data_IF_544276511039
#
_entry.id   IF_544276511039
#
_cell.length_a   1.000
_cell.length_b   1.000
_cell.length_c   1.000
_cell.angle_alpha   90.00
_cell.angle_beta   90.00
_cell.angle_gamma   90.00
#
_symmetry.space_group_name_H-M   'P 1'
#
loop_
_entity.id
_entity.type
_entity.pdbx_description
1 polymer ?
#
# COMPACT_ATOMS: atom_id res chain seq x y z
N UNK A 1 -17.82 -16.84 14.50
CA UNK A 1 -18.71 -16.13 13.53
C UNK A 1 -18.08 -15.22 12.51
N UNK A 2 -18.08 -15.10 11.40
CA UNK A 2 -17.49 -14.33 10.43
C UNK A 2 -17.39 -12.56 10.84
N UNK A 3 -17.81 -12.56 11.47
CA UNK A 3 -18.06 -10.81 11.56
C UNK A 3 -16.94 -10.24 12.97
N UNK A 4 -17.19 -11.37 14.03
CA UNK A 4 -16.02 -11.39 14.91
C UNK A 4 -14.56 -11.67 14.34
N UNK A 5 -14.53 -12.48 13.72
CA UNK A 5 -13.46 -13.02 13.33
C UNK A 5 -12.51 -12.09 12.32
N UNK A 6 -13.41 -11.18 11.34
CA UNK A 6 -12.60 -10.28 10.38
C UNK A 6 -12.70 -9.06 11.69
N UNK A 7 -13.22 -8.75 12.56
CA UNK A 7 -12.99 -7.68 13.19
C UNK A 7 -11.78 -8.13 14.60
N UNK A 8 -11.53 -9.17 14.58
CA UNK A 8 -10.02 -9.36 15.36
C UNK A 8 -8.82 -10.03 14.42
N UNK A 9 -8.85 -9.87 13.01
CA UNK A 9 -7.80 -10.18 11.74
C UNK A 9 -8.02 -8.59 12.17
N UNK A 10 -8.86 -7.52 11.82
CA UNK A 10 -8.48 -5.88 11.56
C UNK A 10 -7.46 -5.75 12.86
N UNK A 11 -7.68 -5.82 14.08
CA UNK A 11 -7.16 -5.66 15.24
C UNK A 11 -6.00 -6.24 15.24
N UNK A 12 -5.27 -7.45 14.91
CA UNK A 12 -3.75 -7.54 15.20
C UNK A 12 -3.68 -6.94 13.81
N UNK A 13 -4.04 -6.65 12.29
CA UNK A 13 -3.37 -6.56 11.30
C UNK A 13 -2.79 -4.90 11.72
N UNK A 14 -3.49 -4.19 12.82
CA UNK A 14 -2.75 -2.94 12.90
C UNK A 14 -2.15 -2.52 13.70
N UNK A 15 -1.50 -4.07 14.42
CA UNK A 15 -0.42 -4.27 15.30
C UNK A 15 0.95 -3.98 14.41
N UNK A 16 0.81 -5.26 13.26
CA UNK A 16 1.92 -5.29 12.26
C UNK A 16 2.93 -4.29 11.58
N UNK A 17 4.31 -4.31 11.29
CA UNK A 17 4.60 -3.57 10.72
C UNK A 17 4.60 -3.26 9.76
N UNK A 18 4.66 -2.45 8.98
CA UNK A 18 4.36 -1.78 7.63
C UNK A 18 4.82 -3.11 6.44
N UNK A 19 6.23 -3.59 6.55
CA UNK A 19 6.91 -4.46 5.62
C UNK A 19 5.78 -5.82 6.14
N UNK A 20 5.22 -5.84 7.02
CA UNK A 20 4.61 -7.43 6.99
C UNK A 20 3.39 -7.07 6.05
N UNK A 21 2.81 -6.04 6.16
CA UNK A 21 1.20 -6.02 5.32
C UNK A 21 1.37 -5.05 4.03
N UNK A 22 2.53 -4.44 3.41
CA UNK A 22 2.69 -4.07 2.41
C UNK A 22 2.13 -4.92 1.38
N UNK A 23 1.85 -4.43 -0.11
CA UNK A 23 1.62 -5.47 -1.20
C UNK A 23 2.83 -5.83 -2.35
N UNK A 24 3.17 -6.97 -2.58
CA UNK A 24 4.80 -7.23 -3.37
C UNK A 24 4.63 -7.30 -4.57
N UNK A 25 4.86 -6.47 -4.82
CA UNK A 25 4.93 -6.43 -6.86
C UNK A 25 6.49 -6.48 -7.44
N UNK A 26 6.59 -6.47 -8.78
CA UNK A 26 7.69 -6.29 -9.39
C UNK A 26 7.99 -5.06 -10.29
N UNK A 27 8.70 -4.19 -9.94
CA UNK A 27 8.68 -2.73 -10.67
C UNK A 27 9.40 -2.83 -11.92
N UNK A 28 8.22 -3.27 -13.08
CA UNK A 28 8.74 -3.17 -14.27
C UNK A 28 8.58 -2.13 -15.08
N UNK A 29 9.33 -1.66 -15.74
CA UNK A 29 9.27 -0.18 -16.62
C UNK A 29 9.19 1.40 -15.97
N UNK A 30 10.07 1.19 -14.77
CA UNK A 30 10.31 2.19 -13.90
C UNK A 30 9.96 3.84 -14.84
N UNK A 31 11.47 3.62 -15.58
CA UNK A 31 12.10 4.37 -16.59
C UNK A 31 10.83 4.75 -17.59
N UNK A 32 10.38 4.24 -18.02
CA UNK A 32 9.12 4.56 -19.30
C UNK A 32 8.06 5.05 -18.29
N UNK A 33 8.07 5.29 -16.70
CA UNK A 33 6.82 6.28 -16.27
C UNK A 33 7.22 7.71 -15.63
N UNK A 34 8.48 7.38 -15.71
CA UNK A 34 9.21 9.12 -15.24
C UNK A 34 9.25 9.90 -16.21
N UNK A 35 8.56 10.81 -15.35
CA UNK A 35 8.65 12.65 -15.97
C UNK A 35 9.27 13.38 -15.54
N UNK A 36 9.71 14.49 -16.93
CA UNK A 36 10.95 15.69 -16.59
C UNK A 36 10.25 16.50 -15.77
N UNK A 37 8.82 16.73 -15.74
CA UNK A 37 8.36 17.57 -15.30
C UNK A 37 7.86 17.66 -14.13
N UNK A 38 7.52 16.40 -13.84
CA UNK A 38 7.18 15.47 -12.88
C UNK A 38 7.46 14.54 -11.86
N UNK A 39 7.33 13.67 -10.37
CA UNK A 39 7.69 12.86 -10.27
C UNK A 39 7.46 11.44 -11.05
N UNK A 40 6.24 11.48 -11.96
CA UNK A 40 5.42 10.28 -12.26
C UNK A 40 4.86 10.75 -13.35
N UNK A 41 4.54 9.97 -14.74
CA UNK A 41 4.15 10.75 -15.85
C UNK A 41 2.34 10.06 -14.94
N UNK A 42 1.53 10.72 -15.98
CA UNK A 42 -0.48 10.51 -16.01
C UNK A 42 -0.10 8.79 -16.05
N UNK A 43 -1.44 7.90 -15.53
CA UNK A 43 -1.65 6.55 -16.12
C UNK A 43 -0.25 5.75 -15.47
N UNK A 44 0.44 6.13 -14.55
CA UNK A 44 1.36 5.40 -14.04
C UNK A 44 0.96 4.50 -12.80
N UNK A 45 1.19 2.93 -13.27
CA UNK A 45 0.91 1.97 -11.97
C UNK A 45 1.05 2.18 -10.92
N UNK A 46 -0.05 1.93 -9.75
CA UNK A 46 0.04 2.30 -8.47
C UNK A 46 1.26 1.63 -7.74
N UNK A 47 2.26 0.85 -8.06
CA UNK A 47 3.29 0.13 -7.42
C UNK A 47 4.95 1.08 -7.85
N UNK A 48 4.35 1.30 -9.58
CA UNK A 48 5.59 2.22 -9.77
C UNK A 48 5.19 3.51 -9.38
N UNK A 49 4.04 4.30 -9.56
CA UNK A 49 4.34 5.54 -9.02
C UNK A 49 4.82 5.49 -7.03
N UNK A 50 4.59 4.23 -6.77
CA UNK A 50 4.95 4.37 -5.35
C UNK A 50 6.23 4.27 -5.47
N UNK A 51 7.03 3.54 -6.33
CA UNK A 51 8.24 3.18 -6.51
C UNK A 51 9.30 4.71 -6.61
N UNK A 52 8.27 5.53 -8.11
CA UNK A 52 9.24 6.82 -8.78
C UNK A 52 9.27 7.85 -7.24
N UNK A 53 7.90 7.16 -6.44
CA UNK A 53 7.74 8.82 -5.16
C UNK A 53 9.31 8.36 -3.97
N UNK A 54 9.56 7.13 -3.37
CA UNK A 54 10.59 6.51 -3.01
C UNK A 54 11.74 7.17 -3.41
N UNK A 55 12.27 7.00 -4.90
CA UNK A 55 13.19 7.18 -5.33
C UNK A 55 13.63 8.74 -5.27
N UNK A 56 12.58 9.05 -5.40
CA UNK A 56 12.45 11.39 -5.46
C UNK A 56 12.72 11.48 -3.99
N UNK A 57 11.62 11.18 -3.11
CA UNK A 57 12.21 11.51 -1.42
C UNK A 57 13.24 10.95 -0.76
N UNK A 58 13.78 9.62 -0.93
CA UNK A 58 15.41 9.33 -0.79
C UNK A 58 16.43 10.05 -0.97
N UNK A 59 16.02 10.86 -2.68
CA UNK A 59 17.42 11.34 -2.93
C UNK A 59 17.33 12.61 -2.34
N UNK A 60 15.97 13.17 -2.54
CA UNK A 60 15.57 14.56 -1.74
C UNK A 60 16.12 15.13 -0.24
N UNK A 61 15.62 13.82 0.63
CA UNK A 61 16.43 13.49 1.92
C UNK A 61 17.56 13.45 2.48
N UNK A 62 18.37 12.83 1.14
CA UNK A 62 19.92 12.30 1.31
C UNK A 62 19.93 11.04 1.73
N UNK A 63 19.24 10.37 1.83
CA UNK A 63 19.16 9.11 2.65
C UNK A 63 19.62 8.08 1.76
N UNK A 64 20.56 8.37 0.50
CA UNK A 64 20.70 6.90 -0.60
C UNK A 64 21.99 6.53 0.20
N UNK A 65 22.85 6.57 0.75
CA UNK A 65 23.40 6.14 1.69
C UNK A 65 22.75 4.78 2.34
N UNK A 66 21.57 5.28 2.86
CA UNK A 66 21.13 4.26 3.74
C UNK A 66 20.02 3.03 2.86
N UNK A 67 19.09 3.38 2.02
CA UNK A 67 18.35 3.24 1.00
C UNK A 67 18.99 3.28 -0.10
N UNK A 68 18.26 1.77 -1.18
CA UNK A 68 19.29 1.88 -2.16
C UNK A 68 18.44 1.96 -3.63
N UNK A 69 17.88 2.74 -4.32
CA UNK A 69 17.07 3.24 -5.38
C UNK A 69 16.21 2.24 -6.13
N UNK A 70 14.79 2.16 -6.34
CA UNK A 70 14.46 1.36 -7.11
C UNK A 70 14.47 1.11 -8.48
N UNK A 71 14.69 0.18 -9.10
CA UNK A 71 15.55 0.06 -10.50
C UNK A 71 14.59 -0.97 -10.69
N UNK A 72 14.32 -1.10 -12.39
CA UNK A 72 13.72 -1.60 -13.69
C UNK A 72 13.45 -3.28 -12.86
N UNK A 73 12.53 -4.08 -12.60
CA UNK A 73 13.00 -5.36 -12.41
C UNK A 73 12.87 -5.72 -10.98
N UNK A 74 12.86 -4.76 -10.05
CA UNK A 74 13.10 -4.89 -8.63
C UNK A 74 11.93 -5.23 -8.07
N UNK A 75 11.86 -6.20 -6.61
CA UNK A 75 10.54 -5.96 -6.08
C UNK A 75 10.55 -5.92 -5.19
N UNK A 76 9.51 -5.07 -4.94
CA UNK A 76 8.99 -4.02 -4.22
C UNK A 76 7.77 -4.81 -3.61
N UNK A 77 7.46 -3.39 -2.38
CA UNK A 77 6.59 -3.59 -1.63
C UNK A 77 5.55 -2.29 -1.78
N UNK A 78 4.79 -2.33 -1.76
CA UNK A 78 3.98 -0.92 -1.97
C UNK A 78 2.61 -0.87 -0.64
N UNK A 79 2.61 0.67 0.06
CA UNK A 79 1.33 0.55 0.72
C UNK A 79 0.73 1.78 0.65
N UNK A 80 -0.71 1.85 1.02
CA UNK A 80 -1.57 2.59 1.05
C UNK A 80 -1.11 3.77 1.69
N UNK A 81 -1.45 5.14 1.44
CA UNK A 81 -1.02 6.33 2.36
C UNK A 81 -2.20 7.20 2.53
N UNK A 82 -3.13 7.53 3.80
CA UNK A 82 -3.64 8.51 3.60
C UNK A 82 -3.39 10.03 3.53
N UNK A 83 -4.30 10.71 2.87
CA UNK A 83 -4.10 12.03 2.66
C UNK A 83 -5.23 13.24 3.24
N UNK A 84 -4.76 14.20 3.81
CA UNK A 84 -3.15 14.96 3.62
C UNK A 84 -1.77 13.86 4.12
N UNK A 85 -1.17 13.89 3.96
CA UNK A 85 0.06 13.97 4.37
C UNK A 85 1.38 14.50 3.89
N UNK A 86 2.67 14.36 4.37
CA UNK A 86 4.03 15.22 3.89
C UNK A 86 4.09 14.80 2.73
N UNK A 87 4.33 14.22 1.98
CA UNK A 87 4.15 13.90 0.47
C UNK A 87 3.13 14.01 -0.85
N UNK A 88 1.70 14.72 -0.19
CA UNK A 88 0.63 14.20 -0.48
C UNK A 88 0.24 13.96 -1.66
N UNK A 89 0.40 12.73 -1.31
CA UNK A 89 0.51 11.24 -2.24
C UNK A 89 -0.31 10.08 -1.54
N UNK A 90 -1.06 9.23 -1.64
CA UNK A 90 -1.83 8.46 -1.22
C UNK A 90 -0.89 6.51 -1.40
N UNK A 91 0.13 6.71 -1.71
CA UNK A 91 1.21 5.61 -1.93
C UNK A 91 2.68 5.61 -1.88
N UNK A 92 3.29 5.06 -0.90
CA UNK A 92 5.08 4.67 -1.26
C UNK A 92 5.30 3.15 -1.58
N UNK A 93 6.34 3.21 -2.18
CA UNK A 93 6.43 1.45 -2.13
C UNK A 93 8.25 2.01 -1.59
N UNK A 94 8.86 0.54 -1.08
CA UNK A 94 9.97 0.21 -1.00
C UNK A 94 10.76 -1.37 -1.11
N UNK A 95 11.83 -1.12 -1.21
CA UNK A 95 12.37 -2.61 -1.16
C UNK A 95 12.28 -3.54 -0.40
N UNK A 96 12.66 -3.56 0.98
CA UNK A 96 12.81 -4.19 2.20
C UNK A 96 12.48 -3.70 3.27
N UNK A 97 12.66 -2.13 3.36
CA UNK A 97 12.83 -2.02 4.98
C UNK A 97 12.13 -0.11 4.66
N UNK A 98 10.78 -0.43 5.27
CA UNK A 98 10.02 0.69 5.04
C UNK A 98 10.91 2.45 5.27
N UNK A 99 10.81 3.02 4.70
CA UNK A 99 11.49 4.07 5.19
C UNK A 99 10.81 5.47 6.50
N UNK A 100 11.20 5.14 7.00
CA UNK A 100 10.70 5.86 8.64
C UNK A 100 11.25 7.13 8.44
N UNK A 101 11.68 7.07 7.84
CA UNK A 101 12.59 8.68 8.18
C UNK A 101 12.16 9.69 7.57
N UNK A 102 11.45 9.32 6.15
CA UNK A 102 10.38 10.23 4.93
C UNK A 102 9.26 10.93 6.14
N UNK A 103 8.80 9.89 7.49
CA UNK A 103 7.58 10.83 8.72
C UNK A 103 6.36 10.01 7.82
N UNK A 104 6.37 8.75 6.97
CA UNK A 104 5.12 8.24 6.71
C UNK A 104 4.62 7.63 7.63
N UNK A 105 4.91 7.47 8.99
CA UNK A 105 4.61 5.91 9.29
C UNK A 105 2.72 6.27 9.63
N UNK A 106 2.73 7.46 10.55
CA UNK A 106 1.57 7.65 10.61
C UNK A 106 0.16 8.06 10.28
N UNK A 107 0.56 8.39 8.62
CA UNK A 107 0.19 8.42 7.47
C UNK A 107 -0.55 6.72 6.63
N UNK A 108 -0.08 5.81 7.39
CA UNK A 108 -0.13 4.38 6.90
C UNK A 108 -1.80 4.25 6.64
N UNK A 109 -2.69 3.92 5.75
CA UNK A 109 -3.52 3.65 5.52
C UNK A 109 -4.21 2.32 6.01
N UNK A 110 -4.01 1.68 7.27
CA UNK A 110 -4.20 0.80 7.56
C UNK A 110 -5.84 -0.38 7.20
N UNK A 111 -6.62 0.61 7.34
CA UNK A 111 -7.92 0.57 6.94
C UNK A 111 -7.57 0.05 5.24
N UNK A 112 -7.67 0.63 4.37
CA UNK A 112 -7.57 0.75 3.42
C UNK A 112 -6.75 -0.77 2.79
N UNK A 113 -5.80 -0.85 3.57
CA UNK A 113 -4.92 -1.99 2.89
C UNK A 113 -5.41 -3.12 3.43
N UNK A 114 -6.30 -3.16 4.89
CA UNK A 114 -6.74 -4.81 5.13
C UNK A 114 -7.86 -4.52 4.49
N UNK A 115 -8.88 -4.31 3.77
CA UNK A 115 -9.50 -3.62 2.82
C UNK A 115 -9.65 -4.40 1.51
N UNK A 116 -8.46 -4.38 1.14
CA UNK A 116 -8.07 -4.57 0.03
C UNK A 116 -7.05 -5.88 -0.24
N UNK A 117 -6.19 -6.16 0.96
CA UNK A 117 -5.35 -7.44 1.29
C UNK A 117 -6.06 -8.44 1.69
N UNK A 118 -7.61 -8.13 3.08
CA UNK A 118 -8.54 -9.43 3.28
C UNK A 118 -9.96 -9.30 2.99
N UNK A 119 -10.55 -8.14 3.09
CA UNK A 119 -12.07 -8.04 2.90
C UNK A 119 -12.76 -8.17 1.34
N UNK A 120 -11.92 -7.58 0.50
CA UNK A 120 -12.24 -8.06 -1.26
C UNK A 120 -11.61 -9.20 -1.53
N UNK A 121 -10.90 -10.01 -1.44
CA UNK A 121 -10.42 -11.32 -1.37
C UNK A 121 -11.54 -12.18 -0.46
N UNK A 122 -12.11 -11.94 0.49
CA UNK A 122 -12.50 -13.08 1.19
C UNK A 122 -14.25 -12.64 0.13
N UNK A 123 -14.55 -11.41 0.23
CA UNK A 123 -15.49 -11.32 -0.67
C UNK A 123 -15.91 -11.99 -1.51
N UNK A 124 -14.74 -11.93 -2.71
CA UNK A 124 -15.09 -13.00 -3.71
C UNK A 124 -14.66 -14.36 -3.52
N UNK A 125 -14.46 -14.73 -2.46
CA UNK A 125 -14.77 -16.59 -2.00
C UNK A 125 -16.04 -16.86 -1.51
N UNK A 126 -16.50 -15.75 -0.60
CA UNK A 126 -18.01 -15.67 -0.20
C UNK A 126 -18.94 -15.70 -1.53
N UNK A 127 -18.93 -14.94 -2.93
CA UNK A 127 -19.54 -14.83 -3.68
C UNK A 127 -19.73 -16.32 -4.80
N UNK A 128 -18.34 -16.65 -3.97
CA UNK A 128 -17.58 -17.82 -5.28
C UNK A 128 -18.93 -19.12 -4.40
N UNK A 129 -18.61 -19.50 -3.19
CA UNK A 129 -19.31 -20.44 -2.89
C UNK A 129 -20.93 -19.98 -2.63
N UNK A 130 -21.83 -19.08 -3.02
CA UNK A 130 -22.98 -18.83 -2.92
C UNK A 130 -23.52 -18.23 -1.23
N UNK A 131 -22.45 -17.80 -0.34
CA UNK A 131 -22.70 -16.71 0.47
C UNK A 131 -23.44 -15.13 0.19
N UNK A 132 -24.28 -15.10 0.67
CA UNK A 132 -24.78 -13.69 0.68
C UNK A 132 -24.21 -12.98 1.76
N UNK A 133 -23.13 -11.69 1.28
CA UNK A 133 -22.44 -11.04 2.35
C UNK A 133 -23.27 -9.80 2.62
N UNK A 134 -24.42 -9.61 1.91
CA UNK A 134 -25.59 -8.49 2.50
C UNK A 134 -26.21 -8.88 3.35
N UNK A 135 -26.50 -10.54 3.63
CA UNK A 135 -27.07 -10.95 4.83
C UNK A 135 -26.43 -11.02 5.99
N UNK A 136 -25.19 -10.62 6.15
CA UNK A 136 -24.25 -11.21 7.20
C UNK A 136 -23.44 -9.92 7.62
N UNK A 137 -24.98 -8.54 7.98
CA UNK A 137 -24.38 -7.29 8.40
C UNK A 137 -23.57 -7.02 7.45
N UNK A 138 -24.08 -5.92 6.44
CA UNK A 138 -23.33 -5.17 5.90
C UNK A 138 -21.68 -5.22 6.15
N UNK A 139 -20.71 -6.02 5.71
CA UNK A 139 -19.05 -5.41 6.02
C UNK A 139 -18.83 -4.19 6.10
N UNK A 140 -19.54 -3.52 4.69
CA UNK A 140 -19.25 -1.95 4.58
C UNK A 140 -19.52 -1.05 6.21
N UNK A 141 -20.35 -1.37 7.34
CA UNK A 141 -20.17 -0.99 8.15
C UNK A 141 -19.42 -0.77 8.63
N UNK A 142 -19.01 -2.55 9.04
CA UNK A 142 -17.88 -2.59 9.44
C UNK A 142 -16.22 -1.92 9.44
N UNK A 143 -16.50 -1.17 8.01
CA UNK A 143 -14.86 -0.65 7.76
C UNK A 143 -15.47 1.27 7.25
N UNK A 144 -16.51 2.11 7.69
CA UNK A 144 -16.63 2.83 7.50
C UNK A 144 -16.83 3.77 8.84
#
# INVERSE_FOLDING_TARGET
EVIEYIDDCRAKFKTLPPEDIAFPRTASDVRKYKASSTIYAKGTPIHIRGALLFNHYITKNKLTNKYSLIGNGEKVKFIYLKKPNIIQENVVSFIQDFPHELGLDKYIDYDLQFEKSFVEPLKAILDAIGWNVEKTVNLDLFFT
#
